data_IF_995915840640
#
_entry.id   IF_995915840640
#
_cell.length_a   1.000
_cell.length_b   1.000
_cell.length_c   1.000
_cell.angle_alpha   90.00
_cell.angle_beta   90.00
_cell.angle_gamma   90.00
#
_symmetry.space_group_name_H-M   'P 1'
#
loop_
_entity.id
_entity.type
_entity.pdbx_description
1 polymer ?
#
# COMPACT_ATOMS: atom_id res chain seq x y z
N UNK A 1 11.51 6.27 -13.82
CA UNK A 1 10.10 6.26 -12.87
C UNK A 1 9.49 7.53 -12.24
N UNK A 2 8.31 7.62 -12.14
CA UNK A 2 8.12 9.17 -11.59
C UNK A 2 8.12 9.38 -10.63
N UNK A 3 8.36 10.47 -10.23
CA UNK A 3 8.89 11.09 -9.10
C UNK A 3 7.28 11.12 -8.42
N UNK A 4 7.11 11.84 -6.99
CA UNK A 4 5.70 12.19 -6.16
C UNK A 4 5.21 12.99 -6.67
N UNK A 5 6.52 14.12 -7.27
CA UNK A 5 5.61 15.41 -7.62
C UNK A 5 4.97 15.43 -9.26
N UNK A 6 5.26 14.26 -9.86
CA UNK A 6 4.66 14.19 -11.22
C UNK A 6 3.14 13.68 -10.53
N UNK A 7 2.57 13.25 -9.97
CA UNK A 7 1.23 12.81 -9.78
C UNK A 7 0.42 14.26 -9.15
N UNK A 8 -0.44 14.50 -9.65
CA UNK A 8 -1.67 15.51 -9.33
C UNK A 8 -2.78 14.47 -8.45
N UNK A 9 -2.79 14.65 -7.05
CA UNK A 9 -3.69 13.61 -6.13
C UNK A 9 -5.27 14.50 -6.48
N UNK A 10 -5.62 15.31 -7.19
CA UNK A 10 -6.94 15.86 -8.30
C UNK A 10 -6.95 15.00 -9.19
N UNK A 11 -5.89 14.74 -9.52
CA UNK A 11 -6.80 13.59 -11.16
C UNK A 11 -6.74 12.52 -10.51
N UNK A 12 -7.00 12.09 -9.29
CA UNK A 12 -6.89 10.61 -8.84
C UNK A 12 -8.18 10.94 -7.94
N UNK A 13 -9.01 11.38 -8.03
CA UNK A 13 -10.31 11.78 -7.19
C UNK A 13 -11.00 10.39 -7.23
N UNK A 14 -10.62 9.45 -7.92
CA UNK A 14 -11.71 8.43 -7.94
C UNK A 14 -11.54 7.35 -7.28
N UNK A 15 -10.13 7.31 -6.97
CA UNK A 15 -9.51 6.12 -6.11
C UNK A 15 -8.36 6.67 -5.09
N UNK A 16 -8.62 7.89 -4.76
CA UNK A 16 -7.79 8.32 -3.49
C UNK A 16 -8.05 8.08 -2.53
N UNK A 17 -9.37 7.56 -1.81
CA UNK A 17 -9.85 7.32 -0.81
C UNK A 17 -9.16 5.41 -0.25
N UNK A 18 -8.38 5.45 -1.85
CA UNK A 18 -7.86 3.45 -1.43
C UNK A 18 -6.21 3.76 -1.99
N UNK A 19 -5.62 4.97 -1.59
CA UNK A 19 -4.49 4.76 -2.19
C UNK A 19 -3.46 4.85 -0.63
N UNK A 20 -2.33 4.52 -0.69
CA UNK A 20 -1.63 4.39 0.58
C UNK A 20 -0.10 5.09 -0.44
N UNK A 21 0.44 5.91 -0.07
CA UNK A 21 1.52 6.25 -0.08
C UNK A 21 2.58 6.16 0.94
N UNK A 22 3.63 4.93 0.59
CA UNK A 22 5.02 4.74 1.74
C UNK A 22 6.39 5.38 1.76
N UNK A 23 6.81 5.62 2.52
CA UNK A 23 8.04 6.11 2.10
C UNK A 23 9.27 5.74 2.65
N UNK A 24 10.45 5.14 1.97
CA UNK A 24 11.31 4.04 2.03
C UNK A 24 12.07 5.09 2.70
N UNK A 25 12.73 4.63 3.62
CA UNK A 25 13.38 5.00 4.91
C UNK A 25 14.97 4.99 4.83
N UNK A 26 15.43 5.38 5.28
CA UNK A 26 17.37 4.76 5.09
C UNK A 26 17.87 4.07 5.68
N UNK A 27 16.91 3.54 6.93
CA UNK A 27 16.92 2.82 7.45
C UNK A 27 16.88 1.26 6.93
N UNK A 28 16.27 1.68 5.77
CA UNK A 28 15.78 0.28 5.29
C UNK A 28 14.01 0.42 5.37
N UNK A 29 13.69 0.79 6.63
CA UNK A 29 11.85 0.63 6.98
C UNK A 29 11.00 1.36 6.05
N UNK A 30 10.23 1.73 6.71
CA UNK A 30 8.65 2.00 6.00
C UNK A 30 8.40 3.15 6.68
N UNK A 31 7.18 4.12 6.13
CA UNK A 31 6.98 5.23 6.73
C UNK A 31 5.66 5.52 5.97
N UNK A 32 4.05 5.18 6.28
CA UNK A 32 3.09 5.69 5.94
C UNK A 32 2.85 7.72 5.76
N UNK A 33 2.98 8.00 4.55
CA UNK A 33 2.66 9.56 4.77
C UNK A 33 1.08 10.05 4.53
N UNK A 34 0.19 9.11 3.49
CA UNK A 34 -0.98 8.91 3.46
C UNK A 34 -1.36 7.69 3.58
N UNK A 35 -2.25 7.25 3.92
CA UNK A 35 -3.28 6.17 4.16
C UNK A 35 -4.82 6.65 4.10
N UNK A 36 -5.41 6.00 2.53
CA UNK A 36 -6.65 6.69 2.44
C UNK A 36 -7.70 6.06 2.99
N UNK A 37 -8.75 6.48 3.47
CA UNK A 37 -10.13 6.51 4.45
C UNK A 37 -10.37 5.56 3.94
N UNK A 38 -10.80 5.14 2.78
CA UNK A 38 -11.24 3.87 2.66
C UNK A 38 -10.58 2.35 2.92
N UNK A 39 -8.97 2.68 2.66
CA UNK A 39 -8.20 1.83 3.24
C UNK A 39 -7.85 1.55 4.86
N UNK A 40 -8.47 2.72 5.48
CA UNK A 40 -8.51 2.99 7.12
C UNK A 40 -9.82 2.31 7.39
N UNK A 41 -11.23 1.96 7.00
CA UNK A 41 -12.23 1.53 6.87
C UNK A 41 -12.48 0.18 6.52
N UNK A 42 -11.54 -0.48 5.37
CA UNK A 42 -11.35 -1.58 5.26
C UNK A 42 -10.35 -2.57 6.05
N UNK A 43 -9.37 -1.53 6.82
CA UNK A 43 -8.40 -2.68 7.55
C UNK A 43 -8.51 -2.49 8.97
N UNK A 44 -9.40 -1.21 9.55
CA UNK A 44 -9.96 -0.95 10.94
C UNK A 44 -8.61 0.14 11.40
N UNK A 45 -7.23 0.26 10.58
CA UNK A 45 -6.17 0.72 11.23
C UNK A 45 -5.67 1.53 10.45
N UNK A 46 -5.49 3.10 11.03
CA UNK A 46 -4.94 3.87 10.10
C UNK A 46 -3.46 4.26 10.79
N UNK A 47 -2.38 3.47 9.53
CA UNK A 47 -1.02 3.91 9.69
C UNK A 47 -0.58 5.52 9.26
N UNK A 48 -1.59 6.68 9.11
CA UNK A 48 -0.69 7.73 8.14
C UNK A 48 0.21 7.72 9.78
N UNK A 49 1.18 8.22 9.03
CA UNK A 49 2.29 8.90 10.34
C UNK A 49 2.93 7.92 10.87
N UNK A 50 2.99 6.49 11.05
CA UNK A 50 3.46 5.43 11.79
C UNK A 50 4.42 4.81 10.71
N UNK A 51 5.31 3.76 11.19
CA UNK A 51 6.08 2.82 10.85
C UNK A 51 5.70 1.79 10.13
N UNK A 52 6.00 0.57 9.77
CA UNK A 52 6.03 -0.62 9.92
C UNK A 52 5.97 -1.38 10.51
N UNK A 53 7.12 -0.90 11.56
CA UNK A 53 7.76 -1.41 12.71
C UNK A 53 6.52 -1.52 13.74
N UNK A 54 5.78 -0.03 14.01
CA UNK A 54 4.45 0.01 14.99
C UNK A 54 3.15 -0.66 14.24
N UNK A 55 3.02 -1.75 13.41
CA UNK A 55 2.05 -2.35 12.78
C UNK A 55 1.58 -3.53 14.25
N UNK A 56 0.54 -3.52 14.46
CA UNK A 56 0.32 -4.45 15.64
C UNK A 56 0.47 -5.52 15.29
N UNK A 57 0.62 -6.44 14.44
CA UNK A 57 0.41 -8.05 13.77
C UNK A 57 1.89 -8.30 12.96
N UNK A 58 2.66 -8.81 13.86
CA UNK A 58 4.40 -9.77 13.47
C UNK A 58 4.27 -9.93 12.12
N UNK A 59 2.99 -10.78 11.52
CA UNK A 59 3.39 -11.45 10.33
C UNK A 59 3.10 -10.62 9.18
N UNK A 60 1.53 -9.99 9.84
CA UNK A 60 1.39 -9.15 8.80
C UNK A 60 2.58 -7.92 8.48
N UNK A 61 2.83 -7.50 9.50
CA UNK A 61 4.55 -6.50 9.37
C UNK A 61 5.39 -7.11 8.08
N UNK A 62 6.03 -8.14 8.21
CA UNK A 62 6.76 -8.97 7.99
C UNK A 62 5.99 -9.13 6.18
N UNK A 63 4.99 -9.62 6.34
CA UNK A 63 4.51 -9.64 4.73
C UNK A 63 4.56 -8.90 4.18
N UNK A 64 3.85 -7.46 4.70
CA UNK A 64 4.06 -6.11 3.83
C UNK A 64 5.63 -5.81 3.45
N UNK A 65 6.58 -6.22 4.92
CA UNK A 65 7.87 -5.39 4.42
C UNK A 65 8.38 -6.31 2.93
N UNK A 66 8.63 -7.58 3.04
CA UNK A 66 8.47 -8.46 2.00
C UNK A 66 7.93 -8.15 0.76
N UNK A 67 7.00 -7.32 0.67
CA UNK A 67 5.93 -6.91 -0.26
C UNK A 67 6.45 -5.55 -1.11
N UNK A 68 6.83 -4.47 0.03
CA UNK A 68 7.69 -3.53 -0.35
C UNK A 68 8.68 -3.25 -0.83
N UNK A 69 9.81 -4.43 -0.13
CA UNK A 69 11.45 -4.90 -0.55
C UNK A 69 11.37 -5.54 -2.53
N UNK A 70 10.37 -6.25 -2.25
CA UNK A 70 10.19 -6.64 -3.96
C UNK A 70 9.75 -5.82 -5.02
N UNK A 71 9.13 -4.62 -4.39
CA UNK A 71 9.18 -3.51 -5.83
C UNK A 71 9.94 -2.37 -5.48
N UNK A 72 11.02 -2.38 -4.15
CA UNK A 72 11.92 -1.56 -4.07
C UNK A 72 13.26 -2.31 -4.86
N UNK A 73 13.53 -3.63 -4.65
CA UNK A 73 14.13 -4.10 -5.08
C UNK A 73 14.11 -4.06 -6.60
N UNK A 74 12.94 -4.42 -7.31
CA UNK A 74 13.00 -4.75 -8.22
C UNK A 74 12.92 -3.40 -9.05
N UNK A 75 12.16 -2.57 -8.51
CA UNK A 75 12.03 -1.32 -8.93
C UNK A 75 10.99 -0.99 -9.99
N UNK A 76 10.12 -2.50 -10.01
CA UNK A 76 9.10 -2.46 -11.21
C UNK A 76 7.43 -2.74 -10.36
N UNK A 77 6.65 -1.98 -11.25
CA UNK A 77 5.00 -2.50 -10.75
C UNK A 77 5.01 -4.01 -10.44
N UNK A 78 3.88 -3.95 -9.13
CA UNK A 78 3.84 -5.20 -8.45
C UNK A 78 2.16 -5.06 -8.37
N UNK A 79 1.33 -5.98 -8.54
CA UNK A 79 0.42 -6.78 -8.61
C UNK A 79 0.45 -7.95 -7.40
N UNK A 80 -1.14 -8.09 -7.01
CA UNK A 80 -1.15 -8.65 -6.04
C UNK A 80 -2.76 -9.13 -5.75
N UNK A 81 -3.05 -10.38 -6.64
CA UNK A 81 -4.54 -10.46 -6.50
C UNK A 81 -4.65 -11.33 -4.63
N UNK A 82 -5.69 -11.10 -4.16
CA UNK A 82 -6.16 -11.55 -2.76
C UNK A 82 -7.21 -12.56 -2.60
N UNK A 83 -7.55 -13.22 -2.04
CA UNK A 83 -8.67 -13.99 -1.40
C UNK A 83 -8.80 -14.14 -0.01
N UNK A 84 -9.34 -13.67 0.92
CA UNK A 84 -9.19 -14.09 2.10
C UNK A 84 -10.77 -13.92 2.94
N UNK A 85 -10.46 -14.45 4.67
CA UNK A 85 -11.72 -14.30 5.39
C UNK A 85 -11.26 -13.08 5.93
N UNK A 86 -12.04 -11.88 5.71
CA UNK A 86 -11.47 -10.70 7.05
C UNK A 86 -12.68 -10.41 7.90
N UNK A 87 -13.13 -10.99 9.16
CA UNK A 87 -14.06 -10.90 9.76
C UNK A 87 -15.22 -12.49 9.11
N UNK A 88 -16.13 -12.26 9.44
CA UNK A 88 -16.97 -12.78 9.15
C UNK A 88 -17.25 -12.72 7.54
N UNK A 89 -16.29 -12.46 6.73
CA UNK A 89 -16.68 -12.09 5.46
C UNK A 89 -15.52 -12.76 4.49
N UNK A 90 -15.83 -12.97 2.99
CA UNK A 90 -14.83 -13.49 1.74
C UNK A 90 -14.55 -12.22 0.97
N UNK A 91 -13.77 -11.19 1.09
CA UNK A 91 -12.79 -10.43 0.61
C UNK A 91 -12.01 -10.83 -0.28
N UNK A 92 -11.86 -10.27 -1.52
CA UNK A 92 -11.60 -10.89 -3.05
C UNK A 92 -11.44 -9.21 -3.73
N UNK A 93 -9.79 -8.80 -3.34
CA UNK A 93 -8.98 -7.90 -3.96
C UNK A 93 -7.63 -7.65 -4.51
N UNK A 94 -7.67 -6.58 -5.23
CA UNK A 94 -6.43 -6.48 -6.12
C UNK A 94 -5.70 -5.02 -5.45
N UNK A 95 -4.26 -5.84 -5.28
CA UNK A 95 -3.48 -4.08 -4.73
C UNK A 95 -2.23 -4.28 -5.78
N UNK A 96 -2.29 -2.49 -6.49
CA UNK A 96 -1.25 -2.69 -7.55
C UNK A 96 0.01 -1.50 -6.65
N UNK A 97 1.20 -2.07 -6.83
CA UNK A 97 2.06 -1.08 -6.10
C UNK A 97 3.39 -0.54 -7.22
N UNK A 98 3.30 0.54 -7.14
CA UNK A 98 4.06 1.38 -7.74
C UNK A 98 5.25 2.14 -7.42
N UNK A 99 6.29 1.94 -7.72
CA UNK A 99 7.67 2.72 -7.52
C UNK A 99 7.65 4.04 -7.69
N UNK A 100 7.99 4.98 -6.76
CA UNK A 100 8.19 6.50 -7.04
C UNK A 100 9.72 6.51 -6.84
N UNK A 101 10.29 7.98 -7.36
CA UNK A 101 11.85 8.00 -7.36
C UNK A 101 11.94 9.16 -7.67
N UNK A 102 13.19 10.15 -6.84
CA UNK A 102 13.22 11.83 -7.11
C UNK A 102 14.34 11.54 -7.95
N UNK A 103 15.14 10.49 -8.34
CA UNK A 103 16.31 11.22 -9.26
C UNK A 103 16.18 9.51 -10.05
N UNK A 104 14.80 8.59 -10.38
CA UNK A 104 15.34 7.67 -11.37
C UNK A 104 16.42 6.37 -11.34
N UNK A 105 16.81 6.56 -9.69
CA UNK A 105 17.91 5.65 -9.10
C UNK A 105 17.87 4.79 -7.83
N UNK A 106 16.97 5.31 -7.12
CA UNK A 106 16.38 4.47 -5.77
C UNK A 106 15.03 4.37 -5.68
N UNK A 107 14.36 3.91 -5.39
CA UNK A 107 12.76 4.06 -5.00
C UNK A 107 12.80 5.05 -3.76
N UNK A 108 11.78 5.87 -3.86
CA UNK A 108 11.90 6.81 -2.60
C UNK A 108 10.36 6.41 -1.98
N UNK A 109 9.76 6.33 -2.42
CA UNK A 109 8.01 5.98 -2.02
C UNK A 109 7.20 5.00 -3.10
N UNK A 110 6.84 4.52 -2.37
CA UNK A 110 5.97 2.97 -2.71
C UNK A 110 3.95 3.94 -3.06
N UNK A 111 3.72 4.20 -4.25
CA UNK A 111 1.98 4.59 -4.43
C UNK A 111 1.54 2.88 -4.12
N UNK A 112 0.43 3.03 -3.48
CA UNK A 112 -0.35 1.61 -3.87
C UNK A 112 -1.55 2.33 -3.63
N UNK A 113 -2.86 1.09 -4.60
CA UNK A 113 -3.85 1.12 -4.93
C UNK A 113 -4.58 0.09 -4.97
N UNK A 114 -5.74 0.04 -3.81
CA UNK A 114 -6.63 -1.31 -3.38
C UNK A 114 -7.69 -1.38 -3.87
N UNK A 115 -8.31 -2.42 -4.98
CA UNK A 115 -9.52 -2.02 -5.60
C UNK A 115 -10.21 -3.42 -5.01
N UNK A 116 -11.30 -3.51 -4.35
CA UNK A 116 -12.29 -4.85 -3.69
C UNK A 116 -12.82 -5.11 -5.00
N UNK A 117 -13.00 -6.52 -5.43
CA UNK A 117 -13.15 -6.83 -6.44
C UNK A 117 -15.09 -7.79 -5.94
N UNK A 118 -14.62 -8.02 -4.86
CA UNK A 118 -15.96 -8.77 -4.32
C UNK A 118 -16.01 -8.94 -2.59
N UNK A 119 -17.15 -9.12 -2.09
CA UNK A 119 -17.30 -8.90 -0.76
C UNK A 119 -18.84 -9.78 -0.13
N UNK A 120 -18.55 -10.66 -0.23
CA UNK A 120 -19.90 -11.87 0.07
C UNK A 120 -19.48 -12.60 1.89
N UNK A 121 -20.26 -12.33 2.29
CA UNK A 121 -20.75 -13.55 3.71
C UNK A 121 -19.97 -14.86 3.65
N UNK A 122 -19.04 -15.33 4.76
CA UNK A 122 -18.45 -16.80 4.76
C UNK A 122 -20.21 -17.47 5.22
N UNK A 123 -20.25 -18.35 3.93
CA UNK A 123 -21.41 -19.58 4.11
C UNK A 123 -20.53 -20.79 5.37
#
# INVERSE_FOLDING_TARGET
>A
MPARADIDPLEMGWILGRLTLVEVLPDGGYRWRLDGTEIVNFFRTNMTGRRLSDFPMSEMSKLMADEFDAVVTSRMPKVAHRVGKIDDRIWEYDILRLPLSDDDEAVAMVLSGLVVLRNAPAN
#
